data_IF_422871893661
#
_entry.id   IF_422871893661
#
_cell.length_a   1.000
_cell.length_b   1.000
_cell.length_c   1.000
_cell.angle_alpha   90.00
_cell.angle_beta   90.00
_cell.angle_gamma   90.00
#
_symmetry.space_group_name_H-M   'P 1'
#
loop_
_entity.id
_entity.type
_entity.pdbx_description
1 polymer ?
#
# COMPACT_ATOMS: atom_id res chain seq x y z
N UNK A 1 2.56 -13.80 -7.95
CA UNK A 1 1.43 -14.03 -6.40
C UNK A 1 0.33 -14.93 -6.65
N UNK A 2 -0.46 -15.15 -5.14
CA UNK A 2 -1.51 -16.13 -4.82
C UNK A 2 -1.15 -16.27 -3.76
N UNK A 3 -2.25 -17.10 -3.32
CA UNK A 3 -2.58 -17.89 -2.19
C UNK A 3 -1.64 -18.94 -1.41
N UNK A 4 -1.02 -18.89 -0.48
CA UNK A 4 -0.04 -20.27 0.08
C UNK A 4 -0.10 -20.13 1.62
N UNK A 5 -0.07 -22.20 1.69
CA UNK A 5 -0.59 -22.28 2.68
C UNK A 5 1.18 -22.91 3.46
N UNK A 6 1.65 -22.19 4.24
CA UNK A 6 2.79 -22.99 5.47
C UNK A 6 2.43 -24.13 5.96
N UNK A 7 3.40 -25.65 5.51
CA UNK A 7 3.14 -26.68 6.15
C UNK A 7 4.70 -26.69 6.99
N UNK A 8 4.25 -26.90 8.56
CA UNK A 8 5.08 -27.23 9.18
C UNK A 8 5.54 -28.74 9.86
N UNK A 9 6.23 -29.29 9.16
CA UNK A 9 6.34 -30.64 9.61
C UNK A 9 8.00 -30.77 11.13
N UNK A 10 7.62 -31.18 12.36
CA UNK A 10 8.24 -31.66 13.56
C UNK A 10 8.75 -33.16 13.30
N UNK A 11 9.78 -33.79 13.78
CA UNK A 11 9.95 -34.75 13.46
C UNK A 11 11.10 -35.31 14.73
N UNK A 12 10.72 -36.19 15.28
CA UNK A 12 12.01 -36.72 16.31
C UNK A 12 13.47 -38.01 15.35
N UNK A 13 13.30 -37.91 14.26
CA UNK A 13 14.06 -38.87 13.38
C UNK A 13 15.81 -38.50 14.06
N UNK A 14 16.46 -37.86 14.42
CA UNK A 14 17.54 -37.25 14.98
C UNK A 14 17.72 -38.64 16.26
N UNK A 15 16.59 -38.43 17.22
CA UNK A 15 16.90 -38.99 18.83
C UNK A 15 16.36 -40.31 18.22
N UNK A 16 15.71 -41.11 17.44
CA UNK A 16 15.22 -42.24 17.27
C UNK A 16 15.20 -43.01 15.54
N UNK A 17 15.90 -44.73 15.80
CA UNK A 17 15.89 -44.73 14.59
C UNK A 17 14.18 -45.07 13.49
N UNK A 18 14.84 -45.13 12.68
CA UNK A 18 13.60 -44.38 11.40
C UNK A 18 12.28 -45.43 11.72
N UNK A 19 12.81 -46.48 11.94
CA UNK A 19 10.95 -47.55 12.61
C UNK A 19 10.34 -47.13 13.99
N UNK A 20 11.12 -45.90 14.67
CA UNK A 20 10.33 -45.50 15.89
C UNK A 20 9.95 -44.05 15.70
N UNK A 21 10.55 -43.01 14.54
CA UNK A 21 10.46 -41.69 14.70
C UNK A 21 9.52 -41.61 14.24
N UNK A 22 8.89 -40.47 15.14
CA UNK A 22 7.15 -40.17 14.81
C UNK A 22 7.56 -38.39 13.84
N UNK A 23 6.34 -38.38 13.33
CA UNK A 23 6.15 -36.94 12.55
C UNK A 23 5.24 -36.59 12.58
N UNK A 24 4.79 -35.26 13.04
CA UNK A 24 3.30 -34.39 13.02
C UNK A 24 3.50 -33.31 12.21
N UNK A 25 2.47 -32.99 11.93
CA UNK A 25 2.70 -31.61 11.30
C UNK A 25 1.04 -30.57 10.58
N UNK A 26 1.40 -29.33 11.06
CA UNK A 26 1.03 -28.44 11.15
C UNK A 26 0.39 -28.05 9.63
N UNK A 27 -0.40 -27.09 9.72
CA UNK A 27 -1.21 -26.25 8.34
C UNK A 27 -1.39 -24.50 9.08
N UNK A 28 -1.00 -23.58 8.14
CA UNK A 28 -0.91 -22.52 8.54
C UNK A 28 -2.67 -21.95 7.74
N UNK A 29 -3.22 -20.76 8.41
CA UNK A 29 -4.51 -20.75 7.37
C UNK A 29 -3.28 -19.64 6.02
N UNK A 30 -4.63 -19.90 4.79
CA UNK A 30 -4.30 -19.12 3.47
C UNK A 30 -3.57 -18.06 3.99
N UNK A 31 -2.07 -17.82 3.12
CA UNK A 31 -1.21 -16.61 3.14
C UNK A 31 -1.49 -15.89 1.70
N UNK A 32 -1.84 -14.55 1.55
CA UNK A 32 -1.59 -13.76 0.28
C UNK A 32 -0.16 -13.46 0.47
N UNK A 33 0.30 -13.92 -0.80
CA UNK A 33 1.89 -13.36 -1.36
C UNK A 33 1.52 -12.43 -2.52
N UNK A 34 1.56 -11.25 -2.40
CA UNK A 34 1.87 -9.86 -3.26
C UNK A 34 2.96 -9.41 -3.82
N UNK A 35 3.55 -9.42 -4.78
CA UNK A 35 4.73 -8.27 -5.22
C UNK A 35 4.57 -7.39 -6.03
N UNK A 36 3.43 -6.72 -6.22
CA UNK A 36 3.07 -6.02 -7.05
C UNK A 36 2.85 -4.61 -6.32
N UNK A 37 3.47 -3.42 -6.28
CA UNK A 37 2.89 -2.25 -5.86
C UNK A 37 1.61 -1.42 -6.89
N UNK A 38 0.91 -1.02 -6.00
CA UNK A 38 -0.50 -0.34 -6.48
C UNK A 38 -0.24 0.61 -7.16
N UNK A 39 -0.66 1.06 -8.00
CA UNK A 39 -0.64 2.20 -9.00
C UNK A 39 -1.16 3.19 -8.86
N UNK A 40 -0.71 4.41 -8.77
CA UNK A 40 -1.12 6.08 -8.60
C UNK A 40 -1.46 6.58 -10.13
N UNK A 41 -2.97 6.62 -10.54
CA UNK A 41 -3.18 7.10 -11.57
C UNK A 41 -4.17 8.35 -11.64
N UNK A 42 -3.91 8.98 -12.91
CA UNK A 42 -4.70 10.33 -13.00
C UNK A 42 -4.36 11.86 -12.03
N UNK A 43 -2.83 11.53 -11.50
CA UNK A 43 -3.02 12.75 -9.98
C UNK A 43 -2.74 13.84 -10.72
N UNK A 44 -3.30 14.87 -10.37
CA UNK A 44 -3.37 16.51 -10.93
C UNK A 44 -3.64 17.37 -9.39
N UNK A 45 -3.27 18.54 -10.01
CA UNK A 45 -3.94 19.59 -8.76
C UNK A 45 -5.07 20.45 -9.39
N UNK A 46 -6.58 20.41 -8.95
CA UNK A 46 -7.27 21.71 -9.71
C UNK A 46 -7.72 22.34 -8.85
N UNK A 47 -7.72 23.75 -8.68
CA UNK A 47 -8.79 24.78 -7.67
C UNK A 47 -7.90 24.52 -6.47
N UNK A 48 -6.51 24.68 -6.10
CA UNK A 48 -5.98 23.77 -4.57
C UNK A 48 -6.40 22.96 -4.19
N UNK A 49 -6.86 21.74 -4.74
CA UNK A 49 -7.35 20.61 -4.68
C UNK A 49 -6.51 19.40 -5.29
N UNK A 50 -5.58 18.21 -4.48
CA UNK A 50 -4.98 17.26 -5.19
C UNK A 50 -5.88 16.20 -5.41
N UNK A 51 -6.17 15.60 -6.61
CA UNK A 51 -6.76 14.40 -7.09
C UNK A 51 -5.98 13.55 -7.25
N UNK A 52 -6.43 12.38 -7.62
CA UNK A 52 -5.98 11.38 -8.08
C UNK A 52 -6.71 9.67 -7.64
N UNK A 53 -6.27 8.92 -8.12
CA UNK A 53 -7.09 7.67 -7.70
C UNK A 53 -5.51 6.49 -7.54
N UNK A 54 -5.92 5.60 -6.35
CA UNK A 54 -4.97 4.03 -6.28
C UNK A 54 -5.26 3.06 -6.85
N UNK A 55 -4.90 2.30 -7.61
CA UNK A 55 -5.76 0.86 -8.18
C UNK A 55 -4.58 -0.50 -7.55
N UNK A 56 -4.91 -1.00 -7.22
CA UNK A 56 -4.15 -2.09 -6.94
C UNK A 56 -4.76 -3.66 -7.18
N UNK A 57 -4.55 -4.45 -7.55
CA UNK A 57 -4.83 -5.78 -8.53
C UNK A 57 -4.91 -6.80 -7.88
N UNK A 58 -4.43 -7.06 -6.26
CA UNK A 58 -4.64 -8.07 -5.57
C UNK A 58 -5.46 -7.97 -3.66
N UNK A 59 -4.95 -6.80 -3.47
CA UNK A 59 -5.69 -6.53 -2.27
C UNK A 59 -6.42 -4.91 -2.23
N UNK A 60 -6.66 -4.68 -1.37
CA UNK A 60 -7.08 -3.41 -0.78
C UNK A 60 -6.41 -2.24 -0.93
N UNK A 61 -6.09 -1.25 -0.91
CA UNK A 61 -5.23 -0.11 -0.81
C UNK A 61 -5.69 0.09 0.79
N UNK A 62 -4.07 0.15 1.84
CA UNK A 62 -4.00 0.07 2.89
C UNK A 62 -3.84 1.62 3.13
N UNK A 63 -3.57 2.56 2.92
CA UNK A 63 -3.10 3.91 3.24
C UNK A 63 -2.82 4.67 2.05
N UNK A 64 -2.86 5.94 1.79
CA UNK A 64 -1.95 7.08 0.87
C UNK A 64 -1.62 8.07 1.54
N UNK A 65 -0.66 8.71 0.96
CA UNK A 65 -0.36 9.77 2.30
C UNK A 65 0.56 10.92 0.90
N UNK A 66 0.52 12.14 1.16
CA UNK A 66 1.13 13.09 0.74
C UNK A 66 1.89 14.19 1.35
N UNK A 67 2.96 14.26 0.98
CA UNK A 67 4.24 15.23 1.17
C UNK A 67 4.01 16.65 0.19
N UNK A 68 4.71 17.55 0.73
CA UNK A 68 4.51 18.97 0.41
C UNK A 68 6.17 19.32 0.15
N UNK A 69 7.01 19.44 -0.71
CA UNK A 69 7.74 20.15 -1.09
C UNK A 69 9.39 19.61 0.11
N UNK A 70 8.69 18.12 0.00
CA UNK A 70 9.89 17.24 0.76
C UNK A 70 9.75 17.29 2.52
N UNK A 71 8.69 18.10 2.24
CA UNK A 71 8.05 18.00 4.06
C UNK A 71 7.77 16.70 4.38
N UNK A 72 6.71 16.45 6.20
CA UNK A 72 6.41 15.38 6.20
C UNK A 72 5.30 14.88 5.37
N UNK A 73 5.15 13.37 5.40
CA UNK A 73 4.03 12.94 5.01
C UNK A 73 3.08 12.55 6.28
N UNK A 74 1.78 13.34 5.23
CA UNK A 74 0.38 13.26 6.08
C UNK A 74 -0.57 12.14 5.52
N UNK A 75 -1.16 11.34 6.22
CA UNK A 75 -2.43 10.78 5.60
C UNK A 75 -3.33 11.79 4.49
N UNK A 76 -4.20 10.39 4.18
CA UNK A 76 -4.85 11.34 2.79
C UNK A 76 -5.82 10.19 2.93
N UNK A 77 -7.20 10.22 3.40
CA UNK A 77 -8.01 9.71 3.43
C UNK A 77 -9.00 9.44 1.67
N UNK A 78 -9.77 8.48 1.69
CA UNK A 78 -10.33 8.52 0.20
C UNK A 78 -11.59 8.94 0.52
N UNK A 79 -12.23 9.21 -0.91
CA UNK A 79 -13.65 10.04 -0.75
C UNK A 79 -14.49 9.81 0.18
N UNK A 80 -14.95 8.10 0.05
CA UNK A 80 -15.79 7.98 1.01
C UNK A 80 -14.80 7.53 2.52
N UNK A 81 -13.84 7.77 3.10
CA UNK A 81 -13.69 7.73 4.12
C UNK A 81 -12.99 6.14 4.31
N UNK A 82 -13.09 5.36 3.91
CA UNK A 82 -12.43 3.95 4.00
C UNK A 82 -11.51 3.58 3.51
N UNK A 83 -10.64 2.76 3.88
CA UNK A 83 -9.45 1.81 3.17
C UNK A 83 -10.35 0.66 2.86
N UNK A 84 -11.15 0.14 2.17
CA UNK A 84 -11.35 -1.13 1.86
C UNK A 84 -11.58 -1.63 -0.14
N UNK A 85 -11.10 -0.98 -0.75
CA UNK A 85 -11.35 -1.14 -2.12
C UNK A 85 -9.96 -1.48 -2.87
N UNK A 86 -10.09 -2.30 -3.71
CA UNK A 86 -9.00 -2.33 -4.32
C UNK A 86 -8.31 -0.83 -5.71
N UNK A 87 -9.43 -0.22 -5.77
CA UNK A 87 -9.65 0.91 -6.09
C UNK A 87 -9.66 2.02 -4.88
N UNK A 88 -9.10 3.04 -4.36
CA UNK A 88 -9.36 4.10 -3.95
C UNK A 88 -8.85 5.87 -5.09
N UNK A 89 -10.06 6.66 -4.55
CA UNK A 89 -9.84 7.90 -4.89
C UNK A 89 -9.97 8.81 -3.81
N UNK A 90 -8.64 9.76 -3.93
CA UNK A 90 -8.88 10.91 -2.90
C UNK A 90 -9.06 12.50 -3.83
N UNK A 91 -9.48 12.92 -3.11
CA UNK A 91 -9.25 14.50 -3.26
C UNK A 91 -9.43 15.34 -2.03
N UNK A 92 -7.78 16.20 -1.69
CA UNK A 92 -7.65 16.75 -0.76
C UNK A 92 -7.60 18.12 -0.95
N UNK A 93 -7.85 18.80 0.27
CA UNK A 93 -7.35 21.05 -0.10
C UNK A 93 -5.82 20.26 0.23
N UNK A 94 -5.28 21.02 -0.61
CA UNK A 94 -3.47 21.57 -0.34
C UNK A 94 -3.43 22.14 0.40
N UNK A 95 -4.11 22.69 1.48
CA UNK A 95 -4.16 23.77 2.42
C UNK A 95 -3.80 25.82 2.34
N UNK A 96 -3.34 25.67 3.01
CA UNK A 96 -2.42 27.17 3.11
C UNK A 96 -0.97 26.62 2.63
N UNK A 97 -0.61 26.64 1.52
CA UNK A 97 0.99 26.85 0.77
C UNK A 97 1.16 28.13 0.46
N UNK A 98 2.16 28.80 0.15
CA UNK A 98 3.08 29.46 -0.74
C UNK A 98 3.16 29.63 -2.12
N UNK A 99 2.19 30.94 -2.84
CA UNK A 99 2.51 30.78 -3.85
C UNK A 99 3.87 30.41 -4.43
N UNK A 100 4.10 30.67 -5.73
CA UNK A 100 5.10 29.97 -6.71
C UNK A 100 4.76 28.21 -6.83
N UNK A 101 6.25 28.08 -7.41
CA UNK A 101 6.35 26.23 -7.57
C UNK A 101 6.28 25.51 -6.29
N UNK A 102 5.48 24.54 -6.66
CA UNK A 102 5.65 23.68 -5.67
C UNK A 102 5.33 22.39 -6.35
N UNK A 103 6.24 21.30 -5.13
CA UNK A 103 6.04 19.56 -5.50
C UNK A 103 5.44 19.25 -4.55
N UNK A 104 4.37 18.35 -5.23
CA UNK A 104 3.64 17.63 -4.93
C UNK A 104 3.84 16.19 -4.99
N UNK A 105 4.22 15.09 -3.22
CA UNK A 105 4.39 14.52 -3.69
C UNK A 105 3.44 13.20 -2.91
N UNK A 106 3.06 12.18 -3.82
CA UNK A 106 1.76 11.27 -2.81
C UNK A 106 2.49 9.78 -3.23
N UNK A 107 2.60 8.94 -1.93
CA UNK A 107 2.91 7.63 -1.90
C UNK A 107 1.33 7.00 -1.54
N UNK A 108 1.38 5.67 -2.09
CA UNK A 108 0.55 4.64 -1.48
C UNK A 108 1.10 3.22 -1.29
N UNK A 109 0.50 2.75 -0.22
CA UNK A 109 0.81 1.17 0.11
C UNK A 109 -0.74 0.40 0.12
N UNK A 110 -0.47 -0.81 -0.41
CA UNK A 110 -1.50 -2.03 -0.30
C UNK A 110 -1.40 -2.14 0.88
N UNK A 111 -2.06 -3.54 0.77
CA UNK A 111 -2.82 -4.24 1.97
C UNK A 111 -1.43 -5.06 2.49
N UNK A 112 -0.38 -5.48 1.22
CA UNK A 112 0.93 -6.40 1.81
C UNK A 112 1.75 -5.81 2.13
N UNK A 113 1.74 -4.46 1.96
CA UNK A 113 3.18 -3.79 2.56
C UNK A 113 3.77 -3.00 1.22
N UNK A 114 3.50 -3.32 0.31
CA UNK A 114 3.63 -2.83 -1.29
C UNK A 114 3.62 -1.41 -1.74
N UNK A 115 4.56 -0.39 -2.16
CA UNK A 115 4.38 1.12 -2.21
C UNK A 115 4.75 1.46 -3.73
N UNK A 116 3.97 2.32 -3.96
CA UNK A 116 4.16 3.18 -5.10
C UNK A 116 4.06 4.60 -4.67
N UNK A 117 5.19 5.69 -5.64
CA UNK A 117 5.31 6.94 -5.19
C UNK A 117 5.00 7.67 -6.68
N UNK A 118 4.43 8.69 -6.74
CA UNK A 118 3.91 9.82 -7.92
C UNK A 118 4.35 10.99 -7.61
N UNK A 119 4.86 12.02 -8.63
CA UNK A 119 5.36 13.46 -7.82
C UNK A 119 4.58 14.65 -9.11
N UNK A 120 4.32 15.46 -9.04
CA UNK A 120 3.52 16.41 -9.70
C UNK A 120 4.60 18.20 -9.18
N UNK A 121 4.73 18.94 -9.97
CA UNK A 121 4.96 20.17 -9.87
C UNK A 121 4.35 21.01 -10.06
N UNK A 122 3.74 21.86 -9.59
CA UNK A 122 2.30 22.96 -9.96
C UNK A 122 2.55 24.54 -9.34
N UNK A 123 2.28 25.34 -10.18
CA UNK A 123 2.48 26.65 -9.93
C UNK A 123 1.43 27.07 -9.23
N UNK A 124 1.56 27.29 -8.10
CA UNK A 124 0.28 28.11 -6.94
C UNK A 124 0.52 29.43 -7.18
N UNK A 125 -0.66 29.96 -7.68
CA UNK A 125 -1.42 31.43 -7.74
C UNK A 125 -2.09 32.32 -6.60
N UNK A 126 -2.02 33.44 -6.68
CA UNK A 126 -2.67 34.18 -5.79
C UNK A 126 -4.25 33.63 -6.20
#
# INVERSE_FOLDING_TARGET
>A
DGYYIVRVEASDEESNPEQRSLRSSAMSEPILVDNHPPRLEALKVRKRRVLGRVVDALGPIARIQMSIDAGPWRDVFPVDSVFDGAEERFDVPLGAISVGSRIIAVRALDASGNQANREITVKIGK
#
